data_IF_551347442556
#
_entry.id   IF_551347442556
#
_cell.length_a   1.000
_cell.length_b   1.000
_cell.length_c   1.000
_cell.angle_alpha   90.00
_cell.angle_beta   90.00
_cell.angle_gamma   90.00
#
_symmetry.space_group_name_H-M   'P 1'
#
loop_
_entity.id
_entity.type
_entity.pdbx_description
1 polymer ?
#
# COMPACT_ATOMS: atom_id res chain seq x y z
N UNK A 1 11.44 4.85 20.67
CA UNK A 1 10.97 6.26 20.18
C UNK A 1 11.82 7.39 20.21
N UNK A 2 12.38 7.85 19.13
CA UNK A 2 13.54 8.74 18.76
C UNK A 2 12.89 10.44 18.13
N UNK A 3 13.75 11.16 18.26
CA UNK A 3 13.49 12.91 17.77
C UNK A 3 14.40 12.80 17.07
N UNK A 4 13.84 13.62 15.66
CA UNK A 4 14.69 14.17 14.95
C UNK A 4 14.36 16.07 15.06
N UNK A 5 15.56 16.47 15.31
CA UNK A 5 15.02 18.14 15.25
C UNK A 5 15.70 19.07 14.10
N UNK A 6 15.22 19.43 13.47
CA UNK A 6 15.34 20.65 12.45
C UNK A 6 15.56 22.01 12.65
N UNK A 7 15.29 22.26 11.85
CA UNK A 7 15.69 24.45 11.88
C UNK A 7 14.11 24.81 12.44
N UNK A 8 13.13 24.07 11.52
CA UNK A 8 11.93 24.70 11.83
C UNK A 8 10.83 24.03 12.30
N UNK A 9 10.74 22.56 12.63
CA UNK A 9 10.17 21.22 12.73
C UNK A 9 11.12 20.15 13.67
N UNK A 10 10.23 19.64 14.36
CA UNK A 10 10.81 18.00 14.88
C UNK A 10 9.73 16.98 14.16
N UNK A 11 10.22 15.83 14.32
CA UNK A 11 9.61 14.74 13.78
C UNK A 11 10.19 13.67 14.93
N UNK A 12 9.45 12.88 15.31
CA UNK A 12 9.08 11.87 16.01
C UNK A 12 8.96 10.28 15.31
N UNK A 13 9.85 9.25 15.83
CA UNK A 13 10.00 8.32 15.23
C UNK A 13 9.60 7.07 16.06
N UNK A 14 8.70 5.81 15.77
CA UNK A 14 8.03 5.19 16.71
C UNK A 14 8.96 4.09 16.64
N UNK A 15 10.12 3.94 16.36
CA UNK A 15 10.87 2.60 16.40
C UNK A 15 12.08 3.32 17.50
N UNK A 16 13.18 2.05 17.95
CA UNK A 16 14.33 2.58 18.43
C UNK A 16 15.58 2.42 17.40
N UNK A 17 15.33 1.71 16.28
CA UNK A 17 16.48 1.92 15.41
C UNK A 17 16.06 2.45 14.35
N UNK A 18 16.81 3.36 13.55
CA UNK A 18 16.88 4.13 12.51
C UNK A 18 18.64 3.78 11.53
N UNK A 19 17.98 3.77 10.78
CA UNK A 19 19.39 3.64 9.16
C UNK A 19 19.66 5.67 8.96
N UNK A 20 20.65 5.40 9.07
CA UNK A 20 21.37 7.05 8.61
C UNK A 20 20.61 7.93 7.35
N UNK A 21 20.69 6.99 6.81
CA UNK A 21 20.39 7.71 5.05
C UNK A 21 18.80 8.20 5.90
N UNK A 22 18.19 7.58 6.41
CA UNK A 22 16.74 7.47 7.12
C UNK A 22 16.64 8.89 8.21
N UNK A 23 17.50 8.60 8.56
CA UNK A 23 17.83 9.88 9.60
C UNK A 23 17.76 11.07 9.00
N UNK A 24 18.87 11.06 7.94
CA UNK A 24 19.44 12.88 7.28
C UNK A 24 18.03 12.72 6.51
N UNK A 25 17.52 11.86 5.89
CA UNK A 25 16.11 12.52 5.25
C UNK A 25 15.00 13.12 5.85
N UNK A 26 14.37 12.67 7.19
CA UNK A 26 13.61 13.00 8.21
C UNK A 26 14.49 14.69 8.99
N UNK A 27 15.86 14.68 8.90
CA UNK A 27 16.49 16.31 9.50
C UNK A 27 16.19 17.10 8.00
N UNK A 28 16.50 16.59 6.80
CA UNK A 28 16.07 17.18 5.52
C UNK A 28 14.42 17.88 5.49
N UNK A 29 13.51 17.29 5.73
CA UNK A 29 12.25 17.36 6.00
C UNK A 29 12.39 18.26 7.50
N UNK A 30 12.50 18.22 8.54
CA UNK A 30 12.50 19.30 9.60
C UNK A 30 13.11 20.49 9.58
N UNK A 31 13.84 20.37 8.30
CA UNK A 31 14.66 21.82 7.61
C UNK A 31 13.93 22.72 6.98
N UNK A 32 13.16 22.12 6.37
CA UNK A 32 11.59 23.26 5.36
C UNK A 32 10.89 23.66 6.21
N UNK A 33 10.56 25.19 5.81
CA UNK A 33 9.79 26.18 6.51
C UNK A 33 8.28 26.13 6.21
N UNK A 34 8.07 25.22 4.95
CA UNK A 34 6.96 25.29 4.80
C UNK A 34 6.70 23.88 5.29
N UNK A 35 6.89 22.75 6.24
CA UNK A 35 6.59 22.20 7.54
C UNK A 35 6.87 22.42 9.03
N UNK A 36 6.85 24.15 9.28
CA UNK A 36 7.09 24.09 10.21
C UNK A 36 6.34 24.17 11.15
N UNK A 37 4.74 24.35 10.79
CA UNK A 37 3.94 24.03 11.38
C UNK A 37 2.55 23.15 11.63
N UNK A 38 3.52 21.63 10.83
CA UNK A 38 3.00 20.21 10.56
C UNK A 38 3.38 20.04 12.00
N UNK A 39 2.43 18.66 12.14
CA UNK A 39 3.02 17.27 13.26
C UNK A 39 3.47 16.30 12.34
N UNK A 40 4.85 16.20 12.43
CA UNK A 40 5.06 14.65 11.72
C UNK A 40 5.36 13.51 12.81
N UNK A 41 4.72 12.96 12.78
CA UNK A 41 4.88 10.85 12.82
C UNK A 41 5.76 10.46 11.50
N UNK A 42 6.39 9.51 12.63
CA UNK A 42 7.61 8.68 11.59
C UNK A 42 6.89 7.23 12.02
N UNK A 43 6.55 6.11 11.26
CA UNK A 43 5.86 4.66 11.87
C UNK A 43 7.48 3.24 12.09
N UNK A 44 6.78 2.88 12.74
CA UNK A 44 8.59 1.62 13.13
C UNK A 44 9.00 1.37 11.92
N UNK A 45 7.97 0.59 10.47
CA UNK A 45 8.66 0.50 9.11
C UNK A 45 9.08 1.06 8.25
N UNK A 46 9.49 2.45 8.65
CA UNK A 46 10.35 3.39 7.89
C UNK A 46 11.57 2.74 7.60
N UNK A 47 11.77 3.52 6.12
CA UNK A 47 12.62 3.00 5.61
C UNK A 47 12.99 4.39 4.69
N UNK A 48 13.77 4.29 4.22
CA UNK A 48 14.76 5.36 2.58
C UNK A 48 13.27 5.17 1.38
N UNK A 49 12.73 6.57 1.03
CA UNK A 49 11.78 6.65 0.31
C UNK A 49 12.27 7.74 -0.97
N UNK A 50 11.80 7.89 -1.67
CA UNK A 50 12.02 9.24 -2.90
C UNK A 50 11.24 10.29 -2.47
N UNK A 51 11.51 11.42 -2.53
CA UNK A 51 10.86 12.77 -1.53
C UNK A 51 11.21 12.52 0.11
N UNK A 52 10.10 11.60 0.72
CA UNK A 52 10.24 11.58 2.33
C UNK A 52 10.25 10.21 2.36
N UNK A 53 10.86 9.92 3.41
CA UNK A 53 10.61 8.31 4.31
C UNK A 53 9.47 7.87 4.01
N UNK A 54 9.62 6.47 3.61
CA UNK A 54 8.23 5.50 3.83
C UNK A 54 7.92 5.40 5.24
N UNK A 55 7.00 5.16 5.89
CA UNK A 55 6.13 5.08 7.07
C UNK A 55 5.97 7.02 7.38
N UNK A 56 6.08 8.12 6.39
CA UNK A 56 5.68 8.98 7.16
C UNK A 56 4.13 9.51 7.30
N UNK A 57 3.60 10.24 8.05
CA UNK A 57 2.26 10.99 8.09
C UNK A 57 2.87 12.19 9.23
N UNK A 58 1.84 13.35 8.18
CA UNK A 58 1.33 14.85 8.07
C UNK A 58 0.47 15.32 8.55
N UNK A 59 0.49 16.03 9.74
CA UNK A 59 -0.70 16.47 9.97
C UNK A 59 -0.61 18.06 9.80
N UNK A 60 -1.51 18.81 8.87
CA UNK A 60 -1.27 19.91 8.72
C UNK A 60 -2.64 20.54 8.24
N UNK A 61 -2.59 22.15 8.46
CA UNK A 61 -4.29 22.82 7.67
C UNK A 61 -3.75 22.49 6.71
N UNK A 62 -5.33 22.29 5.97
CA UNK A 62 -5.42 22.47 4.17
C UNK A 62 -5.35 23.61 3.69
N UNK A 63 -4.82 24.89 3.94
CA UNK A 63 -4.80 25.97 3.51
C UNK A 63 -2.87 25.82 3.46
N UNK A 64 -1.85 24.76 3.83
CA UNK A 64 -0.66 25.21 4.30
C UNK A 64 -0.37 24.52 2.72
N UNK A 65 1.06 24.77 2.27
CA UNK A 65 1.57 24.01 1.49
C UNK A 65 1.64 22.37 1.25
N UNK A 66 1.60 22.01 -0.12
CA UNK A 66 1.39 20.38 0.13
C UNK A 66 2.34 20.07 -0.71
N UNK A 67 3.39 18.93 -0.55
CA UNK A 67 4.45 18.35 -0.72
C UNK A 67 3.55 16.70 -2.13
N UNK A 68 3.39 16.56 -3.38
CA UNK A 68 2.83 15.37 -3.68
C UNK A 68 3.77 14.55 -3.72
N UNK A 69 5.02 14.63 -3.57
CA UNK A 69 6.14 13.57 -3.07
C UNK A 69 5.66 12.43 -1.73
N UNK A 70 5.64 13.67 -0.79
CA UNK A 70 4.60 12.78 0.22
C UNK A 70 3.85 11.88 0.67
N UNK A 71 3.02 12.11 -1.02
CA UNK A 71 2.30 10.77 -0.66
C UNK A 71 2.90 9.53 -1.66
N UNK A 72 3.35 10.47 -2.62
CA UNK A 72 4.20 9.45 -3.38
C UNK A 72 3.78 9.00 -5.27
N UNK A 73 3.61 8.32 -6.15
CA UNK A 73 3.52 8.66 -7.15
C UNK A 73 1.88 7.09 -7.34
N UNK A 74 2.31 6.29 -6.54
CA UNK A 74 1.18 5.22 -6.36
C UNK A 74 0.46 5.52 -5.43
N UNK A 75 -0.41 6.57 -5.96
CA UNK A 75 -1.29 7.40 -4.73
C UNK A 75 -2.82 6.00 -5.04
N UNK A 76 -3.17 6.35 -3.49
CA UNK A 76 -4.33 5.24 -3.01
C UNK A 76 -3.84 3.59 -3.03
N UNK A 77 -2.54 3.31 -3.43
CA UNK A 77 -1.62 1.95 -2.80
C UNK A 77 -2.70 1.35 -1.48
N UNK A 78 -2.93 0.39 -1.82
CA UNK A 78 -3.25 -0.24 -0.46
C UNK A 78 -3.54 -1.70 -0.93
N UNK A 79 -3.99 -2.51 0.30
CA UNK A 79 -4.66 -3.89 0.62
C UNK A 79 -6.05 -3.99 0.98
N UNK A 80 -6.74 -5.20 0.06
CA UNK A 80 -7.79 -4.86 0.65
C UNK A 80 -8.33 -6.79 0.34
N UNK A 81 -8.93 -7.36 0.97
CA UNK A 81 -8.82 -8.62 1.46
C UNK A 81 -10.22 -9.10 1.44
N UNK A 82 -10.63 -10.28 1.07
CA UNK A 82 -12.23 -11.00 1.38
C UNK A 82 -11.43 -11.97 2.67
N UNK A 83 -12.39 -12.34 3.62
CA UNK A 83 -12.35 -14.01 4.47
C UNK A 83 -13.45 -14.42 3.69
N UNK A 84 -12.96 -16.07 3.14
CA UNK A 84 -13.81 -16.75 2.22
C UNK A 84 -13.72 -18.19 3.41
N UNK A 85 -14.94 -18.66 3.60
CA UNK A 85 -15.23 -19.90 3.56
C UNK A 85 -15.49 -20.96 2.32
N UNK A 86 -14.71 -22.18 2.90
CA UNK A 86 -14.68 -23.30 1.67
C UNK A 86 -15.66 -24.54 2.24
N UNK A 87 -16.14 -24.88 1.82
CA UNK A 87 -17.27 -26.02 1.85
C UNK A 87 -17.28 -26.92 1.04
N UNK A 88 -16.50 -27.59 0.32
CA UNK A 88 -16.17 -29.07 -0.61
C UNK A 88 -16.01 -30.10 -0.29
N UNK A 89 -16.93 -31.26 -0.58
CA UNK A 89 -16.11 -33.20 0.29
C UNK A 89 -14.80 -33.01 -0.47
N UNK A 90 -14.39 -32.68 -1.62
CA UNK A 90 -13.24 -32.67 -2.20
C UNK A 90 -12.19 -31.60 -2.06
N UNK A 91 -12.85 -30.70 -1.28
CA UNK A 91 -11.37 -29.93 -1.26
C UNK A 91 -10.19 -30.14 -0.48
N UNK A 92 -8.78 -29.87 -1.03
CA UNK A 92 -7.70 -29.96 -0.66
C UNK A 92 -6.92 -28.42 -1.34
N UNK A 93 -5.49 -28.20 -0.64
CA UNK A 93 -5.18 -26.98 -1.13
C UNK A 93 -4.53 -26.55 -2.00
N UNK A 94 -3.38 -27.87 -3.04
CA UNK A 94 -3.41 -27.94 -4.20
C UNK A 94 -4.63 -27.62 -5.44
N UNK A 95 -5.65 -27.88 -4.78
CA UNK A 95 -7.16 -27.73 -6.03
C UNK A 95 -7.15 -26.13 -6.11
N UNK A 96 -7.07 -25.93 -4.67
CA UNK A 96 -7.11 -24.24 -4.49
C UNK A 96 -5.87 -23.28 -5.23
N UNK A 97 -5.21 -24.11 -4.79
CA UNK A 97 -3.45 -23.47 -5.84
C UNK A 97 -3.67 -23.06 -7.33
N UNK A 98 -4.12 -24.90 -8.02
CA UNK A 98 -4.81 -24.52 -9.51
C UNK A 98 -5.75 -23.91 -9.99
N UNK A 99 -6.33 -23.81 -9.12
CA UNK A 99 -7.90 -22.32 -9.38
C UNK A 99 -7.41 -21.02 -9.41
N UNK A 100 -6.09 -20.67 -8.23
CA UNK A 100 -5.67 -19.70 -8.20
C UNK A 100 -4.74 -18.88 -9.32
N UNK A 101 -3.85 -20.03 -9.82
CA UNK A 101 -2.80 -19.85 -10.88
C UNK A 101 -3.52 -19.69 -12.29
N UNK A 102 -4.86 -20.63 -12.57
CA UNK A 102 -5.39 -20.11 -13.21
C UNK A 102 -6.08 -19.04 -13.76
N UNK A 103 -6.92 -18.34 -12.61
CA UNK A 103 -7.42 -17.38 -12.46
C UNK A 103 -6.25 -16.24 -12.60
N UNK A 104 -5.61 -15.85 -11.93
CA UNK A 104 -4.14 -15.00 -12.35
C UNK A 104 -3.54 -14.89 -13.67
N UNK A 105 -2.90 -16.02 -13.86
CA UNK A 105 -2.59 -16.13 -15.49
C UNK A 105 -3.80 -15.33 -16.42
N UNK A 106 -4.92 -16.09 -16.24
CA UNK A 106 -6.03 -16.16 -17.74
C UNK A 106 -7.18 -14.47 -17.41
N UNK A 107 -6.37 -14.29 -16.20
CA UNK A 107 -7.86 -13.46 -16.01
C UNK A 107 -7.43 -11.74 -15.25
N UNK A 108 -6.03 -12.09 -14.78
CA UNK A 108 -5.82 -11.17 -14.06
C UNK A 108 -4.46 -10.65 -14.55
N UNK A 109 -4.57 -9.11 -15.62
CA UNK A 109 -2.91 -8.81 -16.30
C UNK A 109 -1.81 -8.13 -15.00
N UNK A 110 -0.67 -8.53 -15.24
CA UNK A 110 0.10 -8.15 -14.60
C UNK A 110 1.56 -7.76 -14.94
N UNK A 111 2.28 -7.05 -14.14
CA UNK A 111 3.69 -6.56 -14.60
C UNK A 111 2.96 -5.04 -15.72
N UNK A 112 3.50 -4.89 -16.82
CA UNK A 112 3.10 -3.87 -17.64
C UNK A 112 1.87 -4.17 -18.55
N UNK A 113 1.22 -5.14 -18.09
CA UNK A 113 -0.03 -5.74 -19.09
C UNK A 113 -1.02 -4.96 -18.63
N UNK A 114 -2.13 -4.50 -19.71
CA UNK A 114 -3.46 -4.20 -19.39
C UNK A 114 -4.37 -4.60 -20.02
N UNK A 115 -5.34 -4.86 -19.38
CA UNK A 115 -6.73 -5.20 -19.88
C UNK A 115 -6.39 -5.03 -21.75
N UNK A 116 -7.25 -5.88 -22.84
CA UNK A 116 -7.07 -5.30 -24.37
C UNK A 116 -8.37 -4.48 -24.46
N UNK A 117 -9.55 -4.54 -23.48
CA UNK A 117 -10.63 -3.75 -23.75
C UNK A 117 -10.81 -2.51 -22.67
N UNK A 118 -11.66 -1.60 -22.97
CA UNK A 118 -11.37 -0.83 -21.98
C UNK A 118 -13.00 -1.04 -20.44
N UNK A 119 -12.63 -0.98 -19.65
CA UNK A 119 -13.39 -1.45 -18.61
C UNK A 119 -14.00 -0.36 -17.64
N UNK A 120 -13.43 0.68 -17.75
CA UNK A 120 -14.21 2.02 -17.43
C UNK A 120 -14.60 3.11 -17.97
N UNK A 121 -15.73 3.19 -17.45
CA UNK A 121 -16.37 4.66 -18.69
C UNK A 121 -15.52 5.88 -18.46
N UNK A 122 -15.84 6.54 -19.53
CA UNK A 122 -14.95 7.98 -19.86
C UNK A 122 -15.63 9.44 -18.98
N UNK A 123 -16.84 9.02 -18.63
CA UNK A 123 -17.15 9.99 -17.28
C UNK A 123 -16.47 9.88 -15.61
N UNK A 124 -15.81 8.53 -15.73
CA UNK A 124 -15.15 8.52 -14.49
C UNK A 124 -13.60 9.46 -14.19
N UNK A 125 -13.18 9.78 -15.61
CA UNK A 125 -11.95 10.75 -16.08
C UNK A 125 -12.32 11.79 -16.27
N UNK A 126 -13.84 12.85 -16.46
CA UNK A 126 -13.85 13.56 -16.65
C UNK A 126 -13.78 14.50 -15.10
N UNK A 127 -13.67 14.05 -14.64
CA UNK A 127 -13.65 14.76 -12.70
C UNK A 127 -12.15 15.08 -12.57
N UNK A 128 -11.33 14.58 -13.42
CA UNK A 128 -9.70 15.22 -13.24
C UNK A 128 -9.72 16.10 -13.32
N UNK A 129 -9.17 17.20 -12.69
CA UNK A 129 -8.84 18.59 -12.80
C UNK A 129 -7.33 18.74 -13.56
N UNK A 130 -6.67 18.06 -13.71
CA UNK A 130 -5.67 17.88 -14.33
C UNK A 130 -5.80 17.10 -15.66
N UNK A 131 -6.70 16.93 -16.35
CA UNK A 131 -6.98 15.89 -17.65
C UNK A 131 -6.72 16.51 -18.72
N UNK A 132 -6.48 17.95 -18.68
CA UNK A 132 -6.22 18.62 -20.11
C UNK A 132 -4.75 18.57 -20.16
N UNK A 133 -3.89 18.44 -18.83
CA UNK A 133 -2.48 18.09 -18.95
C UNK A 133 -2.13 16.60 -19.06
N UNK A 134 -2.68 15.78 -19.34
CA UNK A 134 -3.00 14.74 -19.49
C UNK A 134 -2.58 13.84 -20.67
N UNK A 135 -1.55 12.93 -21.33
CA UNK A 135 -1.78 12.52 -22.88
C UNK A 135 -2.66 11.59 -22.94
N UNK A 136 -3.59 11.78 -23.99
CA UNK A 136 -4.68 11.03 -23.94
C UNK A 136 -4.46 9.16 -24.01
N UNK A 137 -3.38 9.26 -23.94
CA UNK A 137 -2.83 7.44 -24.31
C UNK A 137 -2.74 7.16 -22.87
N UNK A 138 -2.50 8.05 -21.28
CA UNK A 138 -2.55 8.11 -20.11
C UNK A 138 -4.10 7.38 -19.78
N UNK A 139 -4.84 8.47 -20.53
CA UNK A 139 -6.40 8.28 -20.23
C UNK A 139 -6.83 6.72 -20.98
N UNK A 140 -6.62 6.44 -22.00
CA UNK A 140 -6.59 5.09 -22.86
C UNK A 140 -6.16 3.79 -21.81
N UNK A 141 -5.08 3.98 -21.53
CA UNK A 141 -3.88 3.23 -20.78
C UNK A 141 -5.00 2.77 -19.19
N UNK A 142 -5.64 3.70 -18.89
CA UNK A 142 -5.78 4.09 -17.63
C UNK A 142 -7.67 3.25 -17.25
N UNK A 143 -8.43 3.23 -18.94
CA UNK A 143 -9.48 3.10 -19.09
C UNK A 143 -9.22 1.36 -18.76
N UNK A 144 -7.94 1.00 -19.43
CA UNK A 144 -7.60 -0.54 -20.06
C UNK A 144 -6.91 -1.03 -17.97
N UNK A 145 -6.58 -0.59 -17.42
CA UNK A 145 -5.49 -0.82 -16.27
C UNK A 145 -6.53 -1.35 -15.24
N UNK A 146 -8.01 -1.55 -15.01
CA UNK A 146 -9.30 -1.54 -13.92
C UNK A 146 -8.51 -3.05 -14.01
N UNK A 147 -8.67 -3.77 -12.74
CA UNK A 147 -8.96 -5.01 -12.43
C UNK A 147 -7.26 -5.60 -12.75
N UNK A 148 -6.20 -5.18 -12.89
CA UNK A 148 -5.11 -5.28 -13.05
C UNK A 148 -3.58 -5.32 -11.93
N UNK A 149 -3.10 -6.44 -11.78
CA UNK A 149 -2.44 -6.36 -10.38
C UNK A 149 -0.96 -5.39 -10.66
N UNK A 150 -0.28 -5.17 -11.65
CA UNK A 150 0.58 -4.78 -11.75
C UNK A 150 2.09 -5.09 -11.09
N UNK A 151 3.41 -4.47 -10.84
CA UNK A 151 4.50 -4.86 -10.43
C UNK A 151 5.05 -4.43 -9.28
N UNK A 152 6.39 -4.56 -9.10
CA UNK A 152 7.12 -4.30 -7.97
C UNK A 152 6.60 -5.17 -6.08
N UNK A 153 5.78 -4.17 -5.76
CA UNK A 153 5.98 -5.15 -4.75
C UNK A 153 3.85 -5.62 -4.36
N UNK A 154 3.20 -5.21 -6.00
CA UNK A 154 2.27 -5.67 -5.79
C UNK A 154 2.35 -7.31 -5.81
N UNK A 155 1.25 -7.57 -5.09
CA UNK A 155 1.25 -9.15 -4.77
C UNK A 155 -1.00 -9.58 -4.67
N UNK A 156 -0.64 -10.77 -4.95
CA UNK A 156 -2.25 -11.71 -4.44
C UNK A 156 -1.50 -12.57 -3.71
N UNK A 157 -2.36 -12.72 -2.16
CA UNK A 157 -1.92 -13.51 -1.49
C UNK A 157 -3.10 -14.55 -0.42
N UNK A 158 -2.80 -15.61 -0.54
CA UNK A 158 -4.05 -16.30 0.19
C UNK A 158 -3.38 -17.02 1.80
N UNK A 159 -3.73 -16.46 3.08
CA UNK A 159 -3.32 -17.14 4.41
C UNK A 159 -4.19 -17.58 4.74
N UNK A 160 -3.67 -18.76 5.77
CA UNK A 160 -5.05 -19.25 6.48
C UNK A 160 -5.20 -18.93 8.13
N UNK A 161 -6.28 -18.82 8.41
CA UNK A 161 -6.73 -18.02 9.55
C UNK A 161 -7.49 -19.31 10.12
N UNK A 162 -6.99 -18.46 11.49
CA UNK A 162 -7.20 -19.60 12.91
C UNK A 162 -8.63 -20.45 13.10
N UNK A 163 -9.33 -19.37 12.17
CA UNK A 163 -11.43 -20.27 12.36
C UNK A 163 -11.22 -21.36 11.43
N UNK A 164 -10.06 -21.77 10.37
CA UNK A 164 -10.29 -22.83 9.33
C UNK A 164 -10.66 -21.56 7.90
N UNK A 165 -11.04 -20.49 8.04
CA UNK A 165 -11.23 -19.67 6.88
C UNK A 165 -10.35 -19.11 5.84
N UNK A 166 -9.81 -19.05 5.22
CA UNK A 166 -8.86 -18.24 4.10
C UNK A 166 -9.22 -17.21 4.04
N UNK A 167 -7.89 -16.26 4.02
CA UNK A 167 -7.93 -14.24 3.53
C UNK A 167 -7.24 -14.53 2.26
N UNK A 168 -8.10 -13.71 1.38
CA UNK A 168 -8.20 -13.42 0.15
C UNK A 168 -7.17 -12.01 -0.22
N UNK A 169 -6.17 -11.90 -0.40
CA UNK A 169 -5.42 -10.81 -0.23
C UNK A 169 -5.16 -10.09 -1.57
N UNK A 170 -5.25 -8.91 -1.70
CA UNK A 170 -5.15 -8.17 -3.11
C UNK A 170 -4.00 -6.97 -2.77
N UNK A 171 -2.48 -7.17 -3.20
CA UNK A 171 -2.15 -5.47 -2.84
C UNK A 171 -1.88 -4.72 -4.19
N UNK A 172 -2.04 -3.62 -4.31
CA UNK A 172 -2.38 -2.78 -5.82
C UNK A 172 -3.28 -1.58 -5.24
N UNK A 173 -2.37 -0.74 -6.45
CA UNK A 173 -2.39 0.74 -6.33
C UNK A 173 -3.46 1.06 -7.56
N UNK A 174 -3.31 2.91 -7.80
CA UNK A 174 -3.67 3.31 -8.95
C UNK A 174 -3.37 3.41 -10.62
N UNK A 175 -2.06 2.21 -10.63
CA UNK A 175 -1.85 1.71 -12.08
C UNK A 175 -0.79 3.44 -12.12
N UNK A 176 -1.28 3.02 -13.56
CA UNK A 176 -0.17 4.38 -14.41
C UNK A 176 -1.02 5.59 -14.09
N UNK A 177 -2.20 5.48 -13.82
CA UNK A 177 -3.19 7.26 -13.80
C UNK A 177 -2.46 7.64 -12.33
N UNK A 178 -2.51 7.34 -11.22
CA UNK A 178 -2.25 7.74 -9.88
C UNK A 178 -0.35 8.13 -10.19
N UNK A 179 0.36 7.90 -10.94
CA UNK A 179 1.47 7.89 -11.05
C UNK A 179 1.81 8.86 -11.93
N UNK A 180 0.78 9.76 -13.37
CA UNK A 180 0.79 10.40 -14.12
C UNK A 180 0.29 11.97 -13.50
N UNK A 181 -1.04 11.92 -12.68
CA UNK A 181 -1.35 12.65 -11.76
C UNK A 181 -0.35 13.09 -10.93
N UNK A 182 0.24 11.97 -10.12
CA UNK A 182 1.69 12.99 -9.05
C UNK A 182 2.50 13.36 -9.70
N UNK A 183 2.75 13.07 -10.80
CA UNK A 183 4.08 13.32 -12.13
C UNK A 183 3.65 14.71 -12.27
N UNK A 184 2.40 14.92 -12.87
CA UNK A 184 1.73 16.25 -12.92
C UNK A 184 2.02 17.20 -11.98
N UNK A 185 1.51 17.05 -10.61
CA UNK A 185 1.47 17.69 -9.50
C UNK A 185 2.73 18.32 -8.96
N UNK A 186 3.56 17.04 -9.06
CA UNK A 186 5.21 17.81 -8.61
C UNK A 186 5.91 18.67 -9.94
N UNK A 187 5.30 18.64 -11.42
CA UNK A 187 5.97 19.22 -12.20
C UNK A 187 5.90 20.87 -12.07
N UNK A 188 4.49 21.44 -10.68
CA UNK A 188 4.21 22.58 -11.47
C UNK A 188 4.00 23.29 -9.44
N UNK A 189 4.72 22.10 -8.49
CA UNK A 189 5.44 22.40 -7.55
C UNK A 189 6.79 23.88 -7.17
N UNK A 190 7.05 24.54 -6.20
CA UNK A 190 7.87 25.32 -6.22
C UNK A 190 9.47 24.03 -6.34
N UNK A 191 10.44 25.04 -5.76
CA UNK A 191 11.71 24.33 -5.83
C UNK A 191 11.85 23.26 -4.56
N UNK A 192 10.89 23.77 -3.36
CA UNK A 192 11.29 22.30 -2.56
C UNK A 192 10.26 21.71 -2.88
N UNK A 193 9.87 21.28 -3.50
CA UNK A 193 8.11 20.62 -4.04
C UNK A 193 6.70 20.53 -3.45
N UNK A 194 6.85 21.60 -3.18
CA UNK A 194 5.67 22.15 -2.63
C UNK A 194 4.78 22.77 -3.76
N UNK A 195 3.51 22.14 -3.24
CA UNK A 195 2.46 23.03 -4.09
C UNK A 195 1.76 24.48 -3.61
N UNK A 196 2.26 25.83 -3.46
CA UNK A 196 1.61 26.48 -2.57
C UNK A 196 0.74 27.35 -3.40
N UNK A 197 0.07 27.23 -4.08
CA UNK A 197 -1.02 27.77 -4.58
C UNK A 197 -2.37 27.21 -4.11
N UNK A 198 -3.32 28.04 -3.54
CA UNK A 198 -4.83 27.30 -2.93
C UNK A 198 -5.56 26.51 -3.80
N UNK A 199 -5.32 26.80 -5.33
CA UNK A 199 -6.57 25.92 -6.46
C UNK A 199 -5.71 24.83 -6.71
N UNK A 200 -4.36 24.85 -6.95
CA UNK A 200 -3.30 23.74 -7.44
C UNK A 200 -3.86 22.62 -6.00
N UNK A 201 -3.66 23.42 -5.06
CA UNK A 201 -3.99 22.11 -3.68
C UNK A 201 -5.28 21.43 -3.74
N UNK A 202 -6.26 22.37 -4.08
CA UNK A 202 -7.80 21.58 -4.10
C UNK A 202 -7.65 20.86 -5.21
N UNK A 203 -7.38 21.18 -6.17
CA UNK A 203 -7.50 20.44 -7.05
C UNK A 203 -6.78 18.90 -7.11
N UNK A 204 -5.14 19.36 -6.64
CA UNK A 204 -4.68 17.87 -6.20
C UNK A 204 -5.45 17.11 -5.17
N UNK A 205 -6.12 17.69 -4.40
CA UNK A 205 -6.87 16.93 -3.76
C UNK A 205 -8.14 15.82 -3.90
N UNK A 206 -8.67 17.25 -4.70
CA UNK A 206 -9.97 15.91 -5.83
C UNK A 206 -9.41 14.79 -6.61
N UNK A 207 -8.31 15.03 -7.20
CA UNK A 207 -7.70 14.41 -8.33
C UNK A 207 -7.03 12.78 -7.47
N UNK A 208 -6.09 13.07 -6.38
CA UNK A 208 -5.95 12.27 -5.18
C UNK A 208 -7.34 11.40 -5.05
N UNK A 209 -7.97 11.87 -4.41
CA UNK A 209 -9.29 11.27 -4.35
C UNK A 209 -9.71 10.20 -5.56
N UNK A 210 -9.72 10.91 -6.85
CA UNK A 210 -10.65 10.01 -7.84
C UNK A 210 -9.47 8.98 -8.29
N UNK A 211 -8.02 9.39 -7.62
CA UNK A 211 -6.93 8.20 -7.88
C UNK A 211 -7.08 7.24 -6.50
N UNK A 212 -7.38 7.46 -5.64
CA UNK A 212 -7.65 6.42 -4.51
C UNK A 212 -9.06 5.54 -4.78
N UNK A 213 -10.34 6.38 -5.16
CA UNK A 213 -11.18 5.53 -5.91
C UNK A 213 -10.78 4.63 -6.98
N UNK A 214 -9.98 5.21 -8.08
CA UNK A 214 -9.52 3.88 -8.99
C UNK A 214 -9.05 2.73 -8.32
N UNK A 215 -7.70 3.07 -7.71
CA UNK A 215 -7.20 2.44 -6.46
C UNK A 215 -8.31 1.14 -6.08
N UNK A 216 -8.95 1.99 -5.16
CA UNK A 216 -10.00 0.89 -4.43
C UNK A 216 -10.74 -0.16 -5.73
N UNK A 217 -11.32 0.35 -6.43
CA UNK A 217 -11.89 -0.27 -7.26
C UNK A 217 -11.05 -1.42 -8.13
N UNK A 218 -9.95 -1.04 -8.63
CA UNK A 218 -8.63 -1.85 -8.71
C UNK A 218 -8.46 -3.30 -7.61
N UNK A 219 -8.29 -3.07 -6.60
CA UNK A 219 -8.51 -4.26 -6.00
C UNK A 219 -9.47 -5.19 -5.74
N UNK A 220 -10.62 -4.14 -5.66
CA UNK A 220 -11.76 -4.97 -5.43
C UNK A 220 -12.59 -6.20 -6.97
N UNK A 221 -12.04 -5.52 -7.74
CA UNK A 221 -12.21 -6.02 -9.12
C UNK A 221 -11.50 -7.63 -9.33
N UNK A 222 -10.18 -7.24 -9.02
CA UNK A 222 -9.48 -8.37 -8.77
C UNK A 222 -9.61 -9.41 -7.79
N UNK A 223 -10.15 -8.76 -6.52
CA UNK A 223 -11.23 -10.06 -5.83
C UNK A 223 -12.21 -10.75 -5.92
N UNK A 224 -13.17 -9.71 -7.22
CA UNK A 224 -14.41 -10.58 -7.91
C UNK A 224 -13.51 -11.46 -8.44
N UNK A 225 -12.88 -11.28 -9.50
CA UNK A 225 -12.13 -12.36 -10.32
C UNK A 225 -12.13 -13.40 -9.46
N UNK A 226 -11.22 -13.23 -8.44
CA UNK A 226 -10.57 -14.53 -7.44
C UNK A 226 -11.49 -15.49 -7.12
N UNK A 227 -12.62 -14.42 -6.28
CA UNK A 227 -13.95 -15.19 -5.93
C UNK A 227 -14.74 -15.74 -7.17
N UNK A 228 -14.99 -15.07 -8.28
CA UNK A 228 -15.48 -15.90 -9.06
C UNK A 228 -15.30 -17.38 -9.43
N UNK A 229 -13.72 -17.59 -10.18
CA UNK A 229 -12.81 -18.75 -9.90
C UNK A 229 -13.33 -19.65 -8.69
N UNK A 230 -12.59 -19.25 -7.84
CA UNK A 230 -12.96 -20.26 -6.43
C UNK A 230 -15.05 -20.27 -6.33
N UNK A 231 -15.83 -19.76 -6.96
CA UNK A 231 -17.11 -19.87 -6.47
C UNK A 231 -17.38 -21.10 -7.72
N UNK A 232 -17.04 -20.97 -9.02
CA UNK A 232 -17.27 -22.02 -10.21
C UNK A 232 -16.45 -23.64 -9.94
N UNK A 233 -15.67 -23.36 -9.22
CA UNK A 233 -14.66 -24.71 -8.64
C UNK A 233 -14.77 -25.66 -7.51
N UNK A 234 -15.60 -24.82 -6.87
CA UNK A 234 -15.88 -25.51 -5.30
C UNK A 234 -17.41 -25.61 -5.20
N UNK A 235 -18.16 -26.39 -4.13
CA UNK A 235 -19.14 -26.87 -4.04
C UNK A 235 -19.82 -25.66 -3.62
N UNK A 236 -19.54 -24.81 -2.24
CA UNK A 236 -20.22 -23.77 -1.54
C UNK A 236 -18.61 -22.57 -1.00
N UNK A 237 -18.54 -21.39 -1.44
CA UNK A 237 -17.79 -20.70 -0.98
C UNK A 237 -18.47 -19.25 -0.90
N UNK A 238 -18.21 -18.94 -0.01
CA UNK A 238 -18.87 -17.48 0.97
C UNK A 238 -18.04 -16.84 1.18
N UNK A 239 -18.33 -15.25 0.92
CA UNK A 239 -17.59 -13.95 1.63
C UNK A 239 -18.01 -13.76 3.36
N UNK A 240 -17.12 -14.12 4.10
CA UNK A 240 -17.85 -13.83 5.60
C UNK A 240 -17.33 -12.47 5.74
N UNK A 241 -16.22 -11.97 5.64
CA UNK A 241 -16.14 -10.51 5.85
C UNK A 241 -15.08 -9.68 4.65
N UNK A 242 -14.81 -8.72 4.32
CA UNK A 242 -14.25 -7.82 3.78
C UNK A 242 -13.18 -6.60 4.74
N UNK A 243 -12.15 -6.41 4.04
CA UNK A 243 -11.16 -5.37 4.54
C UNK A 243 -10.40 -4.38 3.57
N UNK A 244 -10.05 -3.10 3.66
CA UNK A 244 -9.55 -2.42 3.05
C UNK A 244 -8.61 -1.65 3.55
N UNK A 245 -7.01 -1.43 3.87
CA UNK A 245 -6.33 -0.98 3.80
C UNK A 245 -5.32 0.24 3.20
N UNK A 246 -5.25 1.70 3.01
CA UNK A 246 -5.06 2.30 2.44
C UNK A 246 -3.79 2.96 2.70
N UNK A 247 -2.30 2.99 1.87
CA UNK A 247 -1.27 3.53 2.61
C UNK A 247 -0.30 5.04 2.08
N UNK A 248 -0.82 5.50 0.94
CA UNK A 248 -0.77 6.47 0.12
C UNK A 248 -1.55 7.98 -0.27
N UNK A 249 -1.81 8.65 0.99
CA UNK A 249 -3.20 9.44 0.36
C UNK A 249 -2.74 10.71 1.20
N UNK A 250 -3.89 11.58 1.16
CA UNK A 250 -4.19 12.47 1.63
C UNK A 250 -5.71 11.99 2.29
N UNK A 251 -5.89 12.50 3.67
CA UNK A 251 -7.30 12.16 4.10
C UNK A 251 -7.53 14.07 4.58
N UNK A 252 -8.65 13.99 4.30
CA UNK A 252 -9.37 15.34 4.70
C UNK A 252 -10.46 14.77 5.85
N UNK A 253 -9.74 15.19 7.59
CA UNK A 253 -9.94 14.86 8.36
C UNK A 253 -11.29 15.49 9.08
N UNK A 254 -11.90 16.80 8.60
CA UNK A 254 -12.80 17.20 9.52
C UNK A 254 -13.18 18.69 8.41
N UNK A 255 -14.26 18.85 7.69
CA UNK A 255 -14.11 20.61 7.13
C UNK A 255 -14.42 21.05 8.34
N UNK A 256 -14.64 21.06 9.67
CA UNK A 256 -14.88 22.06 10.69
C UNK A 256 -13.30 22.39 10.95
N UNK A 257 -12.69 21.82 11.17
CA UNK A 257 -10.91 21.96 11.52
C UNK A 257 -10.08 21.88 10.31
N UNK A 258 -10.26 22.02 9.06
CA UNK A 258 -9.27 22.38 8.16
C UNK A 258 -8.18 21.54 8.24
N UNK A 259 -7.87 20.58 8.77
CA UNK A 259 -7.00 19.70 8.76
C UNK A 259 -6.68 18.61 8.15
N UNK A 260 -5.44 17.95 7.44
CA UNK A 260 -5.65 17.13 6.63
C UNK A 260 -4.14 15.95 7.37
N UNK A 261 -4.33 14.71 6.58
CA UNK A 261 -3.29 13.95 7.21
C UNK A 261 -2.46 13.60 5.87
N UNK A 262 -1.75 13.71 5.70
CA UNK A 262 -0.29 13.16 4.39
C UNK A 262 -0.03 11.70 5.10
N UNK A 263 -0.06 10.51 4.22
CA UNK A 263 0.33 9.49 4.71
C UNK A 263 0.98 8.79 3.60
N UNK A 264 2.28 8.33 3.83
CA UNK A 264 3.25 7.85 2.96
C UNK A 264 3.48 6.29 3.35
N UNK A 265 3.27 5.36 2.97
CA UNK A 265 3.92 4.13 4.08
C UNK A 265 3.38 3.79 4.71
N UNK A 266 2.23 4.33 5.53
CA UNK A 266 1.38 4.51 6.53
C UNK A 266 -0.39 4.38 6.22
N UNK A 267 -0.93 3.40 7.24
CA UNK A 267 -2.54 3.13 7.13
C UNK A 267 -3.10 4.15 8.31
N UNK A 268 -4.37 4.20 8.04
CA UNK A 268 -4.93 4.81 9.22
C UNK A 268 -5.34 3.90 10.55
N UNK A 269 -5.38 3.89 11.57
CA UNK A 269 -5.85 3.46 13.09
C UNK A 269 -6.54 4.12 13.73
N UNK A 270 -8.22 3.96 13.25
CA UNK A 270 -9.11 4.32 14.08
C UNK A 270 -9.91 3.48 14.87
N UNK A 271 -10.43 4.19 15.65
CA UNK A 271 -10.81 3.37 16.86
C UNK A 271 -11.86 2.29 16.06
N UNK A 272 -11.76 0.90 16.26
CA UNK A 272 -12.57 -0.49 16.15
C UNK A 272 -12.24 -0.60 14.58
N UNK A 273 -11.44 0.06 13.85
CA UNK A 273 -11.26 -0.05 12.01
C UNK A 273 -10.12 -1.24 12.33
N UNK A 274 -10.83 -2.46 11.48
CA UNK A 274 -9.40 -3.56 11.21
C UNK A 274 -8.71 -2.96 10.29
N UNK A 275 -7.56 -3.60 10.63
CA UNK A 275 -6.22 -3.27 10.01
C UNK A 275 -5.24 -4.55 9.32
N UNK A 276 -5.20 -4.24 7.84
CA UNK A 276 -4.19 -5.20 7.45
C UNK A 276 -2.70 -4.61 7.25
N UNK A 277 -1.68 -5.49 8.08
CA UNK A 277 0.28 -4.65 8.09
C UNK A 277 0.46 -6.25 7.31
N UNK A 278 0.88 -6.64 6.02
CA UNK A 278 1.53 -7.44 5.60
C UNK A 278 3.09 -7.52 5.88
N UNK A 279 3.82 -8.20 5.88
CA UNK A 279 4.58 -8.38 6.34
C UNK A 279 5.81 -8.69 5.05
N UNK A 280 5.26 -10.18 5.08
CA UNK A 280 6.57 -10.30 3.46
C UNK A 280 5.97 -11.46 3.34
N UNK A 281 6.18 -12.45 2.08
CA UNK A 281 5.75 -13.50 1.09
C UNK A 281 5.72 -15.16 2.12
N UNK A 282 6.99 -14.77 3.40
CA UNK A 282 6.67 -15.75 4.18
C UNK A 282 6.06 -16.14 5.73
N UNK A 283 6.08 -14.78 6.05
CA UNK A 283 5.48 -14.33 7.17
C UNK A 283 3.83 -14.12 7.43
N UNK A 284 3.59 -13.94 6.57
CA UNK A 284 2.29 -13.66 6.01
C UNK A 284 1.80 -12.17 6.78
N UNK A 285 0.76 -11.76 7.46
CA UNK A 285 -0.01 -10.43 7.69
C UNK A 285 -0.44 -10.57 9.15
N UNK A 286 -0.14 -9.59 9.60
CA UNK A 286 -1.00 -8.90 11.02
C UNK A 286 -2.41 -8.15 10.83
N UNK A 287 -3.57 -9.20 11.39
CA UNK A 287 -4.55 -8.66 11.62
C UNK A 287 -4.73 -7.93 12.35
N UNK A 288 -5.26 -6.53 12.44
CA UNK A 288 -5.35 -5.70 13.83
C UNK A 288 -6.22 -4.83 13.85
N UNK A 289 -6.65 -4.10 15.59
CA UNK A 289 -7.49 -3.26 15.02
C UNK A 289 -7.12 -2.02 16.21
N UNK A 290 -7.41 -0.92 15.28
CA UNK A 290 -7.10 0.32 15.53
C UNK A 290 -7.09 1.50 17.12
N UNK A 291 -6.48 1.76 17.05
CA UNK A 291 -6.84 2.42 18.81
C UNK A 291 -6.81 3.72 18.72
N UNK A 292 -7.04 4.47 17.88
CA UNK A 292 -7.30 5.86 17.53
C UNK A 292 -6.40 7.29 18.24
N UNK A 293 -4.99 6.58 18.05
CA UNK A 293 -3.99 7.18 18.91
C UNK A 293 -3.44 8.95 18.59
N UNK A 294 -4.27 9.51 18.79
CA UNK A 294 -3.75 11.23 18.43
C UNK A 294 -2.48 11.38 18.45
N UNK A 295 -1.72 11.14 19.37
CA UNK A 295 -0.31 11.51 18.95
C UNK A 295 0.91 10.82 18.13
N UNK A 296 -0.06 9.86 17.57
CA UNK A 296 0.68 9.18 16.38
C UNK A 296 -0.02 9.63 14.76
N UNK A 297 -1.15 10.92 14.96
CA UNK A 297 -1.69 10.99 13.71
C UNK A 297 -2.78 9.97 13.59
N UNK A 298 -3.21 9.44 14.05
CA UNK A 298 -4.34 8.23 13.89
C UNK A 298 -3.66 7.08 13.10
N UNK A 299 -2.27 6.84 13.10
CA UNK A 299 -1.98 6.01 12.13
C UNK A 299 -1.03 4.70 12.80
N UNK A 300 -1.09 3.84 11.71
CA UNK A 300 0.12 2.04 11.74
C UNK A 300 0.60 2.51 11.05
N UNK A 301 1.76 1.52 11.08
CA UNK A 301 3.04 1.03 9.56
C UNK A 301 1.56 0.25 8.73
N UNK A 302 2.24 0.44 7.50
CA UNK A 302 1.64 -0.19 6.16
C UNK A 302 2.49 -1.74 5.94
N UNK A 303 3.33 -2.22 6.72
CA UNK A 303 3.95 -3.37 6.38
C UNK A 303 5.00 -3.24 7.33
N UNK A 304 6.42 -4.89 7.06
CA UNK A 304 7.11 -4.21 7.94
C UNK A 304 8.66 -3.66 7.82
N UNK A 305 8.26 -3.06 6.48
CA UNK A 305 9.34 -1.78 6.16
C UNK A 305 10.45 -2.15 5.59
N UNK A 306 11.65 -2.16 4.45
CA UNK A 306 12.68 -3.15 3.85
C UNK A 306 13.90 -2.74 4.82
N UNK A 307 14.58 -3.66 4.57
CA UNK A 307 15.93 -3.48 5.63
C UNK A 307 17.02 -3.22 4.62
N UNK A 308 16.90 -3.40 3.29
CA UNK A 308 17.71 -2.95 1.98
C UNK A 308 17.14 -2.13 0.38
N UNK A 309 17.36 -1.45 0.23
CA UNK A 309 16.91 -1.30 -1.05
C UNK A 309 16.60 -2.56 -2.63
N UNK A 310 15.94 -2.43 -3.33
CA UNK A 310 15.69 -3.22 -4.71
C UNK A 310 16.81 -3.63 -5.21
N UNK A 311 17.88 -2.47 -5.33
CA UNK A 311 19.06 -3.11 -6.01
C UNK A 311 20.19 -3.83 -5.08
N UNK A 312 19.96 -3.56 -3.68
CA UNK A 312 20.81 -4.29 -2.98
C UNK A 312 20.47 -5.56 -2.58
N UNK A 313 18.95 -5.66 -2.50
CA UNK A 313 18.94 -6.97 -2.10
C UNK A 313 19.02 -8.25 -3.47
N UNK A 314 18.80 -7.49 -4.63
CA UNK A 314 18.98 -8.87 -5.98
C UNK A 314 20.51 -8.70 -6.31
N UNK A 315 21.37 -7.43 -5.72
CA UNK A 315 23.00 -8.36 -5.48
C UNK A 315 23.49 -9.44 -4.54
N UNK A 316 22.74 -9.44 -3.31
CA UNK A 316 23.14 -9.87 -1.72
C UNK A 316 22.44 -11.25 -1.48
N UNK A 317 20.88 -10.68 -2.28
CA UNK A 317 20.69 -12.25 -1.82
C UNK A 317 20.74 -13.77 -2.79
N UNK A 318 20.41 -14.67 -2.11
CA UNK A 318 20.59 -15.54 -2.92
C UNK A 318 19.06 -16.32 -3.00
N UNK A 319 19.22 -16.55 -4.45
CA UNK A 319 17.76 -17.43 -4.89
C UNK A 319 18.01 -18.41 -4.22
N UNK A 320 18.95 -19.62 -3.85
CA UNK A 320 18.73 -20.53 -3.13
C UNK A 320 17.87 -20.64 -1.79
N UNK A 321 18.63 -19.82 -1.21
CA UNK A 321 18.05 -19.31 0.04
C UNK A 321 16.67 -18.65 0.13
N UNK A 322 16.17 -17.93 -0.80
CA UNK A 322 14.86 -17.64 -1.57
C UNK A 322 13.71 -19.01 -1.20
N UNK A 323 14.38 -19.63 -2.06
CA UNK A 323 13.47 -21.05 -2.12
C UNK A 323 13.47 -21.61 -1.16
N UNK A 324 14.27 -22.37 0.27
CA UNK A 324 13.92 -22.67 0.92
C UNK A 324 13.33 -21.63 2.17
N UNK A 325 13.53 -20.44 1.68
CA UNK A 325 12.24 -19.81 2.58
C UNK A 325 11.36 -19.94 2.05
N UNK A 326 10.80 -20.05 1.29
CA UNK A 326 9.33 -20.19 0.51
C UNK A 326 8.63 -21.78 0.61
N UNK A 327 9.76 -22.58 1.29
CA UNK A 327 9.41 -24.06 1.53
C UNK A 327 7.39 -24.03 2.13
N UNK A 328 6.94 -24.50 2.12
CA UNK A 328 5.21 -25.10 1.80
C UNK A 328 4.81 -24.11 1.91
N UNK A 329 4.87 -23.06 0.98
CA UNK A 329 3.81 -21.63 0.49
C UNK A 329 4.22 -22.07 -1.07
N UNK A 330 2.98 -22.24 -1.78
CA UNK A 330 3.03 -22.30 -3.12
C UNK A 330 2.86 -21.00 -4.00
N UNK A 331 4.19 -20.59 -4.59
CA UNK A 331 4.52 -19.78 -5.33
C UNK A 331 5.05 -20.04 -6.54
N UNK A 332 4.63 -19.45 -7.37
CA UNK A 332 5.15 -19.70 -9.39
C UNK A 332 5.81 -18.53 -9.56
N UNK A 333 6.28 -18.01 -8.49
CA UNK A 333 6.72 -16.18 -9.25
C UNK A 333 8.51 -16.38 -8.20
N UNK A 334 9.06 -17.51 -7.53
CA UNK A 334 9.88 -17.49 -6.66
C UNK A 334 11.34 -17.94 -7.72
N UNK A 335 11.96 -16.73 -8.49
CA UNK A 335 12.80 -16.77 -9.05
C UNK A 335 14.13 -15.44 -9.48
N UNK A 336 14.54 -15.30 -9.92
CA UNK A 336 15.57 -14.47 -10.18
C UNK A 336 15.41 -12.62 -9.91
N UNK A 337 13.85 -12.41 -10.96
CA UNK A 337 13.20 -11.57 -11.19
C UNK A 337 12.60 -10.96 -10.00
N UNK A 338 12.13 -11.59 -8.79
CA UNK A 338 11.30 -11.32 -7.90
C UNK A 338 12.27 -11.39 -6.09
N UNK A 339 13.60 -11.53 -6.39
CA UNK A 339 14.58 -11.64 -5.61
C UNK A 339 14.53 -10.90 -4.41
N UNK A 340 14.40 -9.25 -5.01
CA UNK A 340 13.89 -8.45 -4.32
C UNK A 340 12.53 -7.85 -3.27
N UNK A 341 12.27 -9.40 -3.29
CA UNK A 341 10.92 -9.27 -2.39
C UNK A 341 11.11 -10.42 -1.52
N UNK A 342 12.30 -11.00 -1.42
CA UNK A 342 12.33 -12.26 -0.59
C UNK A 342 12.41 -11.88 0.56
N UNK A 343 12.09 -12.71 1.62
CA UNK A 343 11.89 -12.48 3.21
C UNK A 343 12.71 -11.39 3.41
N UNK A 344 13.97 -12.21 3.64
CA UNK A 344 14.86 -11.45 4.03
C UNK A 344 15.52 -9.77 3.64
N UNK A 345 14.33 -9.46 2.71
CA UNK A 345 14.92 -7.89 1.98
C UNK A 345 13.79 -7.16 3.20
N UNK A 346 13.23 -7.76 4.02
CA UNK A 346 12.37 -6.94 5.21
C UNK A 346 12.57 -7.36 6.33
N UNK A 347 11.94 -6.04 6.95
CA UNK A 347 12.26 -6.32 8.59
C UNK A 347 11.60 -7.91 9.35
N UNK A 348 12.18 -7.93 10.69
CA UNK A 348 11.41 -8.94 11.31
C UNK A 348 9.86 -9.14 11.83
N UNK A 349 9.18 -9.72 11.83
CA UNK A 349 7.91 -9.19 12.13
C UNK A 349 8.05 -8.71 13.51
N UNK A 350 8.71 -9.15 14.25
CA UNK A 350 9.28 -8.55 15.95
C UNK A 350 9.17 -7.29 15.68
N UNK A 351 10.00 -6.83 14.86
CA UNK A 351 10.45 -5.22 14.39
C UNK A 351 9.10 -4.46 14.75
N UNK A 352 8.22 -5.30 14.23
CA UNK A 352 7.01 -4.36 14.02
C UNK A 352 6.23 -4.67 15.25
N UNK A 353 5.68 -5.84 15.96
CA UNK A 353 4.99 -5.95 16.81
C UNK A 353 5.39 -5.44 18.15
N UNK A 354 6.91 -5.50 18.31
CA UNK A 354 7.49 -4.32 19.68
C UNK A 354 6.73 -2.97 19.74
N UNK A 355 6.76 -2.37 18.72
CA UNK A 355 6.26 -0.65 18.37
C UNK A 355 5.18 -0.71 18.23
N UNK A 356 4.10 -0.88 17.81
CA UNK A 356 2.68 -0.91 17.46
C UNK A 356 2.08 -1.42 18.31
N UNK A 357 2.05 -1.37 19.74
CA UNK A 357 1.13 -1.69 20.52
C UNK A 357 0.59 -0.35 20.94
N UNK A 358 0.75 1.41 20.58
CA UNK A 358 -0.07 2.12 20.68
C UNK A 358 -0.79 2.14 19.55
N UNK A 359 -0.76 1.41 18.87
CA UNK A 359 -1.57 2.16 17.35
C UNK A 359 -2.67 1.09 17.15
N UNK A 360 -1.69 -0.45 17.53
CA UNK A 360 -2.88 -1.22 17.13
C UNK A 360 -2.97 -2.75 18.68
N UNK A 361 -4.37 -3.23 18.16
CA UNK A 361 -4.67 -4.45 18.90
C UNK A 361 -4.59 -5.19 17.97
N UNK A 362 -2.94 -6.47 18.67
CA UNK A 362 -3.46 -7.40 17.16
C UNK A 362 -4.60 -8.53 17.58
N UNK A 363 -4.94 -9.02 16.66
CA UNK A 363 -6.40 -9.92 16.34
C UNK A 363 -5.89 -10.96 16.18
N UNK A 364 -5.28 -11.07 14.92
CA UNK A 364 -4.41 -12.34 14.61
C UNK A 364 -3.38 -11.89 13.83
N UNK A 365 -2.18 -13.29 13.65
CA UNK A 365 -0.80 -13.23 12.30
C UNK A 365 -1.74 -14.25 11.99
N UNK A 366 -1.85 -14.16 10.34
CA UNK A 366 -1.64 -14.83 9.21
C UNK A 366 -1.24 -15.20 8.72
N UNK A 367 -0.83 -16.87 8.35
CA UNK A 367 0.25 -17.22 7.49
C UNK A 367 -0.34 -17.58 5.98
N UNK A 368 0.87 -17.21 5.44
CA UNK A 368 0.23 -17.46 4.00
C UNK A 368 0.37 -18.96 3.19
N UNK A 369 -0.45 -19.37 2.85
CA UNK A 369 -0.59 -20.64 1.76
C UNK A 369 -0.27 -20.79 0.49
N UNK A 370 0.22 -19.52 -0.08
CA UNK A 370 -0.22 -18.96 -1.65
C UNK A 370 0.34 -17.52 -1.83
N UNK A 371 1.28 -17.64 -2.15
CA UNK A 371 1.79 -15.99 -2.55
C UNK A 371 2.08 -15.77 -4.40
N UNK A 372 1.69 -14.50 -5.21
CA UNK A 372 1.58 -14.09 -6.21
C UNK A 372 2.37 -12.68 -6.24
N UNK A 373 3.33 -12.55 -6.99
CA UNK A 373 4.21 -11.34 -6.97
C UNK A 373 4.52 -11.25 -9.14
N UNK A 374 4.44 -10.52 -9.23
CA UNK A 374 4.56 -9.97 -10.52
C UNK A 374 5.96 -9.14 -11.38
#
# INVERSE_FOLDING_TARGET
MIIIKGKHNKARIHTDIVEENVAEQIQTMCDLEELENSKIEIMPDCHSGKGCVIGTTIVQDITDPINPSYVGVDIGCGVSAIEVSISDNDFNEEKLFEILDNAIIKSIPYGTNVRNINVVEEKYFNQLRCLENLDEKVIDRAKKSLGTLGSGNHFIEVDKMNNGNYLVVVHSGSRNLGKKVAEYYMSIANENGFLVNRLDILDYLIDSRICQMFAKHNRELMLDVLYLHLMNNFESVKVEKSYSSIHNFVEVLDIENDNVIIRKGAIPSYENEILLIPINMRDGMIIGKGKSNKNINYSAPHGAGRLMGRGQAKRELSLEEFKNQMEGIHSICVSENTLDEAPNAYKPIEAIIDNISDMVDIIEIVKPIYNFKA
#
